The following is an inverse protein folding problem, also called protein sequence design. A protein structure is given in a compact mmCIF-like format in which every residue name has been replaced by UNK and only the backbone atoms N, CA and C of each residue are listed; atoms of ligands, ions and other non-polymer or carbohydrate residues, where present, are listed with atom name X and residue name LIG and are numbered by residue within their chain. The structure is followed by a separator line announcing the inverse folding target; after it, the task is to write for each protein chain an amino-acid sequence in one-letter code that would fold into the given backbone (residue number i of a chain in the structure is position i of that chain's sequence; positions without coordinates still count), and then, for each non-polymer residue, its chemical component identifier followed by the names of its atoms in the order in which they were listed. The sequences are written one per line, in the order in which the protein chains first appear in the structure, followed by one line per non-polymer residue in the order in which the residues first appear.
data_IF_064029206859
#
_entry.id   IF_064029206859
#
_cell.length_a   1.000
_cell.length_b   1.000
_cell.length_c   1.000
_cell.angle_alpha   90.00
_cell.angle_beta   90.00
_cell.angle_gamma   90.00
#
_symmetry.space_group_name_H-M   'P 1'
#
loop_
_entity.id
_entity.type
_entity.pdbx_description
1 polymer ?
#
# COMPACT_ATOMS: atom_id res chain seq x y z
N UNK A 1 18.78 9.29 12.41
CA UNK A 1 17.29 8.30 11.48
C UNK A 1 15.76 8.62 11.86
N UNK A 2 15.40 9.17 10.79
CA UNK A 2 13.73 9.52 10.66
C UNK A 2 12.95 8.48 10.80
N UNK A 3 12.08 8.58 12.17
CA UNK A 3 10.94 7.55 12.34
C UNK A 3 10.08 8.02 11.23
N UNK A 4 9.88 7.46 10.11
CA UNK A 4 8.44 7.41 9.63
C UNK A 4 7.26 6.94 10.30
N UNK A 5 6.49 7.92 10.69
CA UNK A 5 5.02 7.48 11.11
C UNK A 5 3.77 7.35 10.25
N UNK A 6 3.16 6.19 9.77
CA UNK A 6 2.20 6.68 9.13
C UNK A 6 1.15 7.33 8.87
N UNK A 7 0.17 7.97 8.12
CA UNK A 7 -0.54 8.91 8.32
C UNK A 7 -1.84 8.40 8.79
N UNK A 8 -2.30 7.35 8.36
CA UNK A 8 -3.31 6.78 9.53
C UNK A 8 -2.80 6.70 10.73
N UNK A 9 -1.96 6.49 11.50
CA UNK A 9 -1.64 6.44 13.17
C UNK A 9 -1.28 7.93 13.45
N UNK A 10 -1.17 8.65 12.46
CA UNK A 10 -0.74 10.37 12.70
C UNK A 10 -2.48 10.91 13.06
N UNK A 11 -3.50 10.15 12.07
CA UNK A 11 -4.49 10.84 12.21
C UNK A 11 -5.57 10.67 13.03
N UNK A 12 -5.33 8.81 13.92
CA UNK A 12 -5.92 8.51 14.81
C UNK A 12 -5.29 9.24 16.01
N UNK A 13 -3.87 9.17 16.40
CA UNK A 13 -3.23 9.92 17.16
C UNK A 13 -3.87 11.83 17.28
N UNK A 14 -4.64 12.42 16.79
CA UNK A 14 -5.06 13.63 16.79
C UNK A 14 -6.74 13.32 16.90
N UNK A 15 -7.01 12.03 16.28
CA UNK A 15 -8.57 12.16 16.84
C UNK A 15 -8.51 11.73 18.48
N UNK A 16 -7.86 11.12 18.81
CA UNK A 16 -7.44 10.68 20.03
C UNK A 16 -7.24 11.49 21.36
N UNK A 17 -6.43 12.74 21.04
CA UNK A 17 -6.36 13.85 21.43
C UNK A 17 -7.24 14.73 21.16
N UNK A 18 -7.85 14.79 20.56
CA UNK A 18 -9.41 15.55 20.34
C UNK A 18 -10.04 15.52 21.42
N UNK A 19 -10.61 14.08 20.89
CA UNK A 19 -11.77 13.20 22.02
C UNK A 19 -10.77 13.17 23.69
N UNK A 20 -9.88 12.54 24.08
CA UNK A 20 -9.45 12.79 25.24
C UNK A 20 -8.84 13.96 26.30
N UNK A 21 -8.40 14.81 25.23
CA UNK A 21 -7.62 16.26 26.02
C UNK A 21 -8.51 17.44 25.28
N UNK A 22 -9.84 17.25 24.77
CA UNK A 22 -10.36 18.36 24.16
C UNK A 22 -9.49 19.35 23.39
N UNK A 23 -8.46 19.21 22.64
CA UNK A 23 -7.64 19.55 21.61
C UNK A 23 -6.64 21.00 22.38
N UNK A 24 -6.27 20.57 23.52
CA UNK A 24 -5.09 21.15 24.18
C UNK A 24 -4.52 20.00 24.45
N UNK A 25 -3.43 20.41 24.38
CA UNK A 25 -1.97 19.07 24.56
C UNK A 25 -0.94 19.63 26.27
N UNK A 26 -1.44 18.80 27.24
CA UNK A 26 -0.17 19.26 27.80
C UNK A 26 0.77 18.49 27.99
N UNK A 27 1.77 18.96 27.99
CA UNK A 27 3.48 18.91 27.94
C UNK A 27 3.57 17.35 28.83
N UNK A 28 4.10 16.36 27.72
CA UNK A 28 4.06 15.42 27.97
C UNK A 28 2.65 14.20 27.44
N UNK A 29 1.26 14.59 26.84
CA UNK A 29 0.97 14.09 27.17
C UNK A 29 0.86 13.41 25.33
N UNK A 30 1.63 13.50 24.34
CA UNK A 30 2.57 13.55 23.26
C UNK A 30 2.84 11.87 23.49
N UNK A 31 3.68 11.92 24.24
CA UNK A 31 5.06 10.79 24.69
C UNK A 31 4.28 9.56 25.28
N UNK A 32 3.19 10.01 25.82
CA UNK A 32 1.99 8.79 26.55
C UNK A 32 1.09 8.64 25.53
N UNK A 33 0.36 9.36 25.18
CA UNK A 33 -0.84 8.90 23.80
C UNK A 33 0.32 7.87 22.60
N UNK A 34 1.15 8.52 22.47
CA UNK A 34 2.29 7.72 21.36
C UNK A 34 2.33 6.29 21.94
N UNK A 35 2.77 6.53 23.40
CA UNK A 35 2.94 4.99 23.77
C UNK A 35 1.84 3.66 24.42
N UNK A 36 0.54 4.69 24.57
CA UNK A 36 -0.63 3.55 24.87
C UNK A 36 -1.16 3.25 23.26
N UNK A 37 -1.31 4.28 22.24
CA UNK A 37 -1.43 3.74 20.64
C UNK A 37 -0.78 2.76 20.35
N UNK A 38 0.69 2.79 20.93
CA UNK A 38 1.85 1.64 20.75
C UNK A 38 1.59 0.76 21.51
N UNK A 39 0.89 0.72 22.53
CA UNK A 39 0.61 -0.60 23.38
C UNK A 39 -0.89 -0.86 23.16
N UNK A 40 -1.84 -0.30 22.75
CA UNK A 40 -2.80 -0.91 22.40
C UNK A 40 -2.76 -1.83 20.71
N UNK A 41 -2.00 -0.97 19.97
CA UNK A 41 -0.98 -1.67 18.87
C UNK A 41 -0.74 -2.88 18.74
N UNK A 42 0.06 -3.32 19.61
CA UNK A 42 1.03 -4.27 19.96
C UNK A 42 -0.24 -5.56 20.91
N UNK A 43 -0.88 -5.08 21.60
CA UNK A 43 -2.34 -5.79 22.27
C UNK A 43 -3.00 -6.17 21.49
N UNK A 44 -3.64 -5.67 20.33
CA UNK A 44 -4.24 -6.17 19.41
C UNK A 44 -3.78 -6.96 18.37
N UNK A 45 -2.32 -6.71 18.14
CA UNK A 45 -1.62 -7.78 17.44
C UNK A 45 -1.59 -9.66 18.22
N UNK A 46 -1.02 -8.69 19.76
CA UNK A 46 -0.78 -10.04 20.54
C UNK A 46 -2.54 -10.85 20.52
N UNK A 47 -2.93 -10.11 20.63
CA UNK A 47 -4.96 -11.04 20.74
C UNK A 47 -5.49 -11.45 19.26
N UNK A 48 -4.56 -11.23 18.56
CA UNK A 48 -5.12 -11.90 17.22
C UNK A 48 -4.02 -13.20 16.81
N UNK A 49 -3.37 -13.01 17.39
CA UNK A 49 -1.64 -14.03 17.17
C UNK A 49 -1.70 -15.42 17.79
N UNK A 50 -1.83 -16.19 16.50
CA UNK A 50 -1.55 -17.83 16.63
C UNK A 50 -0.21 -18.15 16.80
N UNK A 51 0.32 -18.45 18.09
CA UNK A 51 1.89 -18.94 18.55
C UNK A 51 2.14 -19.65 17.14
N UNK A 52 2.75 -19.77 16.94
CA UNK A 52 3.72 -20.14 15.38
C UNK A 52 5.61 -19.58 15.07
N UNK A 53 6.54 -20.16 15.38
CA UNK A 53 7.75 -20.25 15.30
C UNK A 53 8.28 -19.69 13.77
N UNK A 54 8.45 -19.30 13.32
CA UNK A 54 8.56 -18.75 11.46
C UNK A 54 8.42 -17.59 11.34
N UNK A 55 9.50 -16.79 10.34
CA UNK A 55 9.35 -15.68 9.37
C UNK A 55 7.67 -15.92 8.70
N UNK A 56 7.26 -14.91 9.60
CA UNK A 56 5.10 -14.69 9.07
C UNK A 56 5.69 -14.39 7.71
N UNK A 57 5.34 -14.77 6.67
CA UNK A 57 5.74 -14.66 5.08
C UNK A 57 4.18 -13.41 4.78
N UNK A 58 4.14 -12.55 4.35
CA UNK A 58 3.58 -11.36 4.10
C UNK A 58 1.91 -12.02 3.29
N UNK A 59 0.82 -11.88 3.66
CA UNK A 59 0.10 -12.43 2.69
C UNK A 59 0.09 -12.25 1.34
N UNK A 60 -0.12 -13.49 0.97
CA UNK A 60 -0.04 -13.79 -0.56
C UNK A 60 -0.98 -12.40 -1.80
N UNK A 61 -1.63 -11.83 -0.88
CA UNK A 61 -2.57 -10.94 -1.02
C UNK A 61 -1.83 -9.09 -0.96
N UNK A 62 -1.22 -9.06 -0.12
CA UNK A 62 -0.37 -7.67 -0.10
C UNK A 62 0.93 -8.01 -0.84
N UNK A 63 1.48 -9.11 -0.68
CA UNK A 63 2.57 -9.28 -2.06
C UNK A 63 2.41 -9.22 -3.74
N UNK A 64 0.99 -9.37 -3.68
CA UNK A 64 0.70 -8.93 -5.08
C UNK A 64 0.15 -7.51 -4.75
N UNK A 65 -0.41 -6.58 -3.95
CA UNK A 65 -0.91 -5.55 -3.93
C UNK A 65 0.47 -4.41 -4.20
N UNK A 66 1.04 -5.05 -3.51
CA UNK A 66 2.80 -4.20 -3.51
C UNK A 66 3.06 -4.54 -4.89
N UNK A 67 3.13 -5.92 -5.78
CA UNK A 67 3.23 -6.16 -6.77
C UNK A 67 2.54 -5.25 -7.87
N UNK A 68 1.42 -5.32 -8.25
CA UNK A 68 0.63 -4.42 -8.87
C UNK A 68 1.15 -2.81 -8.60
N UNK A 69 1.33 -2.36 -7.40
CA UNK A 69 1.83 -1.05 -7.19
C UNK A 69 3.43 -0.95 -7.69
N UNK A 70 3.85 -1.97 -7.75
CA UNK A 70 5.47 -1.38 -8.59
C UNK A 70 5.03 -1.90 -10.15
N UNK A 71 4.15 -2.51 -10.65
CA UNK A 71 3.83 -2.54 -12.21
C UNK A 71 3.39 -0.78 -12.30
N UNK A 72 2.65 -0.22 -11.55
CA UNK A 72 2.17 1.13 -11.69
C UNK A 72 3.22 1.63 -11.79
N UNK A 73 4.09 2.21 -10.74
CA UNK A 73 5.50 2.95 -10.82
C UNK A 73 6.20 2.50 -12.16
N UNK A 74 6.69 1.37 -12.42
CA UNK A 74 7.49 0.59 -13.39
C UNK A 74 7.67 1.31 -14.89
N UNK A 75 6.27 1.22 -15.34
CA UNK A 75 5.57 0.49 -16.17
C UNK A 75 4.20 1.99 -16.92
N UNK A 76 3.98 2.58 -16.01
CA UNK A 76 3.28 3.17 -16.65
C UNK A 76 3.08 4.60 -15.40
N UNK A 77 3.72 4.94 -14.46
CA UNK A 77 3.74 6.43 -14.21
C UNK A 77 5.05 6.32 -12.82
N UNK A 78 6.30 6.81 -13.60
CA UNK A 78 7.57 6.52 -13.24
C UNK A 78 7.63 7.75 -11.93
N UNK A 79 6.60 9.22 -11.97
CA UNK A 79 6.93 10.02 -11.32
C UNK A 79 5.58 9.79 -10.39
N UNK A 80 5.00 8.56 -9.92
CA UNK A 80 3.90 8.47 -9.28
C UNK A 80 4.33 8.80 -7.33
N UNK A 81 4.05 9.47 -6.97
CA UNK A 81 4.20 9.60 -5.69
C UNK A 81 2.97 9.41 -4.52
N UNK A 82 2.87 8.68 -3.32
CA UNK A 82 2.34 8.80 -2.47
C UNK A 82 1.34 10.35 -1.72
N UNK A 83 0.54 10.21 -2.25
CA UNK A 83 -0.83 11.36 -2.01
C UNK A 83 -1.27 11.68 -3.78
N UNK A 84 -0.57 11.34 -5.09
CA UNK A 84 -0.86 11.40 -5.81
C UNK A 84 -2.33 10.91 -6.74
N UNK A 85 -2.80 11.31 -7.62
CA UNK A 85 -3.74 10.76 -8.00
C UNK A 85 -3.65 9.97 -9.25
N UNK A 86 -4.27 8.92 -9.81
CA UNK A 86 -4.56 7.89 -10.69
C UNK A 86 -5.92 7.55 -11.30
N UNK A 87 -6.43 7.50 -12.18
CA UNK A 87 -7.64 7.16 -13.39
C UNK A 87 -7.53 5.84 -12.73
N UNK A 88 -8.85 4.89 -12.71
CA UNK A 88 -9.14 3.61 -12.85
C UNK A 88 -8.55 2.36 -14.02
N UNK A 89 -8.30 3.64 -15.16
CA UNK A 89 -8.06 2.72 -16.17
C UNK A 89 -6.12 2.33 -15.88
N UNK A 90 -5.62 3.36 -15.26
CA UNK A 90 -4.32 2.84 -14.85
C UNK A 90 -4.20 1.90 -14.26
N UNK A 91 -4.51 2.18 -13.07
CA UNK A 91 -4.72 1.09 -11.88
C UNK A 91 -5.55 -0.61 -13.14
N UNK A 92 -6.31 -0.64 -13.78
CA UNK A 92 -6.76 -1.21 -14.61
C UNK A 92 -5.84 -2.21 -15.22
N UNK A 93 -4.67 -1.44 -15.66
CA UNK A 93 -3.71 -1.69 -16.74
C UNK A 93 -2.60 -2.19 -16.03
N UNK A 94 -2.27 -1.90 -14.36
CA UNK A 94 -1.16 -2.71 -13.71
C UNK A 94 -1.89 -3.35 -13.35
N UNK A 95 -3.06 -4.07 -12.79
CA UNK A 95 -4.14 -4.94 -12.30
C UNK A 95 -3.90 -6.01 -13.48
N UNK A 96 -3.70 -5.63 -14.87
CA UNK A 96 -3.43 -6.57 -15.97
C UNK A 96 -2.12 -7.15 -16.45
N UNK A 97 -1.15 -6.40 -16.08
CA UNK A 97 -0.12 -6.53 -16.53
C UNK A 97 0.69 -7.75 -14.93
N UNK A 98 0.17 -7.47 -13.73
CA UNK A 98 0.43 -8.72 -12.81
C UNK A 98 -0.60 -9.48 -12.73
N UNK A 99 -1.86 -9.73 -13.37
CA UNK A 99 -2.58 -10.36 -12.76
C UNK A 99 -3.78 -10.96 -14.31
N UNK A 100 -3.28 -10.25 -15.69
CA UNK A 100 -4.16 -11.00 -16.73
C UNK A 100 -3.41 -12.24 -17.01
N UNK A 101 -4.66 -12.94 -17.96
CA UNK A 101 -4.58 -14.22 -18.08
C UNK A 101 -3.85 -15.22 -19.37
N UNK A 102 -3.44 -14.16 -20.09
CA UNK A 102 -3.17 -14.23 -21.31
C UNK A 102 -1.14 -13.14 -21.54
N UNK A 103 -0.12 -13.97 -21.17
CA UNK A 103 0.91 -13.22 -21.07
C UNK A 103 1.40 -12.96 -22.51
N UNK A 104 1.96 -11.70 -22.16
CA UNK A 104 3.34 -11.76 -23.85
C UNK A 104 4.47 -12.46 -23.74
N UNK A 105 5.02 -12.20 -24.63
CA UNK A 105 6.99 -12.97 -25.12
C UNK A 105 7.82 -12.49 -23.62
N UNK A 106 7.35 -11.42 -22.36
CA UNK A 106 8.32 -11.17 -21.32
C UNK A 106 7.12 -11.61 -20.24
N UNK A 107 6.35 -12.55 -20.21
CA UNK A 107 5.79 -12.47 -19.21
C UNK A 107 4.54 -11.71 -18.20
N UNK A 108 4.18 -10.66 -18.83
CA UNK A 108 3.28 -9.55 -18.61
C UNK A 108 1.82 -9.94 -19.14
N UNK A 109 0.91 -9.56 -18.27
CA UNK A 109 -0.28 -10.04 -18.32
C UNK A 109 -1.31 -9.05 -19.99
N UNK A 110 -1.90 -9.33 -20.76
CA UNK A 110 -2.24 -8.23 -21.90
C UNK A 110 -3.58 -8.40 -21.67
N UNK A 111 -4.16 -9.25 -20.68
CA UNK A 111 -6.18 -8.70 -20.05
C UNK A 111 -6.45 -9.65 -19.02
N UNK A 112 -6.78 -8.77 -18.22
CA UNK A 112 -7.67 -9.18 -16.83
C UNK A 112 -9.03 -9.28 -17.55
N UNK A 113 -9.70 -9.80 -16.20
CA UNK A 113 -11.45 -10.14 -16.31
C UNK A 113 -12.28 -9.12 -15.44
N UNK A 114 -12.75 -8.07 -15.75
CA UNK A 114 -13.37 -7.13 -15.29
C UNK A 114 -13.78 -7.53 -13.71
N UNK A 115 -14.03 -8.53 -13.29
CA UNK A 115 -14.38 -9.09 -11.63
C UNK A 115 -12.82 -9.18 -11.04
N UNK A 116 -11.82 -9.90 -11.60
CA UNK A 116 -10.49 -9.91 -11.32
C UNK A 116 -9.98 -8.37 -10.90
N UNK A 117 -10.29 -7.17 -11.79
CA UNK A 117 -9.64 -5.71 -11.63
C UNK A 117 -10.81 -5.32 -10.59
N UNK A 118 -11.92 -5.33 -10.55
CA UNK A 118 -12.71 -5.03 -9.19
C UNK A 118 -12.48 -5.53 -8.12
N UNK A 119 -12.46 -7.18 -8.23
CA UNK A 119 -11.67 -7.75 -7.15
C UNK A 119 -9.75 -7.35 -6.23
N UNK A 120 -9.03 -6.79 -6.88
CA UNK A 120 -7.96 -6.38 -6.76
C UNK A 120 -7.70 -4.91 -6.50
N UNK A 121 -8.34 -4.25 -7.11
CA UNK A 121 -9.01 -2.80 -6.31
C UNK A 121 -10.03 -2.59 -5.05
N UNK A 122 -10.19 -3.68 -4.79
CA UNK A 122 -11.55 -4.02 -3.10
C UNK A 122 -9.69 -3.81 -2.40
N UNK A 123 -9.28 -5.29 -2.97
CA UNK A 123 -8.02 -5.19 -2.15
C UNK A 123 -6.80 -4.23 -1.80
N UNK A 124 -6.61 -3.54 -2.65
CA UNK A 124 -5.93 -2.38 -2.43
C UNK A 124 -6.43 -1.48 -1.84
N UNK A 125 -7.23 -1.16 -1.71
CA UNK A 125 -8.88 -0.33 -0.72
C UNK A 125 -8.42 -0.56 0.91
N UNK A 126 -8.96 -1.52 0.76
CA UNK A 126 -9.22 -2.35 2.04
C UNK A 126 -7.97 -3.08 3.05
N UNK A 127 -6.99 -2.83 1.98
CA UNK A 127 -5.54 -2.85 2.71
C UNK A 127 -4.88 -1.26 2.98
N UNK A 128 -5.52 -0.64 2.41
CA UNK A 128 -5.13 1.19 2.60
C UNK A 128 -3.88 1.43 1.66
N UNK A 129 -3.53 0.65 0.42
CA UNK A 129 -2.84 1.41 -0.47
C UNK A 129 -3.41 2.07 -1.11
N UNK A 130 -4.36 2.53 -1.79
CA UNK A 130 -5.43 3.54 -2.38
C UNK A 130 -6.68 3.78 -1.59
N UNK A 131 -7.04 5.18 -2.17
CA UNK A 131 -8.49 5.41 -1.69
C UNK A 131 -8.94 6.39 -2.91
N UNK A 132 -10.08 6.11 -2.69
CA UNK A 132 -11.54 7.14 -3.97
C UNK A 132 -11.54 8.16 -3.40
N UNK A 133 -11.35 8.84 -4.72
CA UNK A 133 -11.57 10.68 -4.00
C UNK A 133 -12.85 10.93 -5.29
N UNK A 134 -13.94 11.67 -4.57
CA UNK A 134 -14.85 12.52 -4.99
C UNK A 134 -15.32 12.89 -6.47
N UNK A 135 -13.85 13.25 -6.94
CA UNK A 135 -13.93 12.90 -8.49
C UNK A 135 -14.01 11.50 -9.02
N UNK A 136 -14.20 10.51 -9.00
CA UNK A 136 -13.96 9.08 -9.02
C UNK A 136 -12.47 8.49 -9.47
N UNK A 137 -11.18 9.76 -8.95
CA UNK A 137 -10.15 9.23 -9.50
C UNK A 137 -9.41 8.21 -8.15
N UNK A 138 -8.43 8.03 -8.10
CA UNK A 138 -7.97 7.34 -6.75
C UNK A 138 -6.42 7.89 -6.41
N UNK A 139 -6.36 8.22 -4.98
CA UNK A 139 -5.29 8.83 -4.11
C UNK A 139 -4.49 7.50 -4.02
N UNK A 140 -2.72 7.46 -4.37
CA UNK A 140 -2.38 6.11 -4.22
C UNK A 140 -1.87 6.79 -2.69
N UNK A 141 -1.58 6.13 -1.68
CA UNK A 141 -1.32 6.07 -0.41
C UNK A 141 0.00 5.93 0.23
N UNK A 142 0.54 4.38 -0.72
CA UNK A 142 1.80 3.50 -0.40
C UNK A 142 1.99 3.47 -2.36
N UNK A 143 3.46 4.09 -2.11
CA UNK A 143 4.66 3.50 -3.70
C UNK A 143 5.75 2.44 -3.08
N UNK A 144 6.36 1.63 -3.78
CA UNK A 144 7.22 0.80 -3.53
C UNK A 144 8.31 1.78 -3.86
N UNK A 145 9.51 1.50 -3.02
CA UNK A 145 10.73 2.09 -3.41
C UNK A 145 11.56 0.89 -5.10
N UNK A 146 12.70 1.77 -5.28
CA UNK A 146 12.94 1.17 -6.21
C UNK A 146 13.88 -0.03 -5.98
N UNK A 147 14.04 -0.30 -5.02
CA UNK A 147 15.02 -1.65 -4.48
C UNK A 147 13.43 -2.96 -4.26
N UNK A 148 12.64 -2.43 -3.59
CA UNK A 148 11.43 -2.97 -3.34
C UNK A 148 10.48 -3.40 -4.88
N UNK A 149 10.57 -2.39 -5.54
CA UNK A 149 10.37 -2.80 -7.53
C UNK A 149 10.91 -3.72 -7.70
N UNK A 150 12.86 -3.54 -7.28
CA UNK A 150 13.13 -4.97 -8.25
C UNK A 150 13.41 -6.21 -7.42
N UNK A 151 13.14 -6.02 -6.46
CA UNK A 151 12.57 -7.35 -5.67
C UNK A 151 10.90 -7.91 -5.73
N UNK A 152 9.73 -6.96 -6.33
CA UNK A 152 8.88 -7.71 -6.40
C UNK A 152 8.75 -8.29 -8.17
N UNK A 153 9.38 -7.34 -8.90
CA UNK A 153 9.26 -7.71 -10.47
C UNK A 153 10.76 -8.71 -10.92
N UNK A 154 11.66 -8.83 -10.38
CA UNK A 154 12.92 -9.28 -10.88
C UNK A 154 13.09 -8.78 -12.06
N UNK A 155 13.40 -9.68 -13.03
CA UNK A 155 13.92 -9.75 -14.59
C UNK A 155 13.04 -7.98 -15.04
N UNK A 156 12.21 -8.22 -15.12
CA UNK A 156 10.91 -7.15 -15.85
C UNK A 156 11.22 -5.86 -15.27
N UNK A 157 12.21 -5.62 -14.13
CA UNK A 157 12.14 -4.17 -13.64
C UNK A 157 13.38 -3.45 -14.23
N UNK A 158 14.14 -5.07 -14.81
CA UNK A 158 15.71 -4.27 -15.23
C UNK A 158 14.94 -4.16 -16.93
N UNK A 159 14.04 -5.21 -17.45
CA UNK A 159 13.56 -4.61 -18.74
C UNK A 159 13.08 -3.42 -18.86
N UNK A 160 12.76 -2.66 -17.66
CA UNK A 160 11.98 -1.53 -17.61
C UNK A 160 13.12 -0.65 -17.53
N UNK A 161 13.68 -0.35 -17.09
CA UNK A 161 15.21 0.28 -17.28
C UNK A 161 15.89 0.65 -18.74
N UNK A 162 15.94 -0.67 -19.40
CA UNK A 162 16.62 -0.33 -20.80
C UNK A 162 15.40 0.16 -21.74
N UNK A 163 14.29 0.66 -21.22
CA UNK A 163 13.70 1.26 -21.98
C UNK A 163 12.91 2.82 -21.82
N UNK A 164 13.89 2.94 -20.94
CA UNK A 164 13.62 5.12 -20.42
C UNK A 164 14.96 5.71 -21.06
#
# INVERSE_FOLDING_TARGET
MTVYIPRWLRLALIDYILERYGGDVPHGALSEAVRELLAWALETRAATQPQSSGRVRPSRDREECERILAFLKTFITPAIEPGGSVSTVLLAKAITMARGRKETKYGLGTKADPRTIKKWLKKLEGLGYIAQRHDGTWAILYVPSDEECSELLGDLWRLAQVAR
#
